data_IF_154671786949
#
_entry.id   IF_154671786949
#
_cell.length_a   1.000
_cell.length_b   1.000
_cell.length_c   1.000
_cell.angle_alpha   90.00
_cell.angle_beta   90.00
_cell.angle_gamma   90.00
#
_symmetry.space_group_name_H-M   'P 1'
#
loop_
_entity.id
_entity.type
_entity.pdbx_description
1 polymer ?
#
# COMPACT_ATOMS: atom_id res chain seq x y z
N UNK A 1 -29.24 14.48 48.20
CA UNK A 1 -29.84 15.45 47.17
C UNK A 1 -28.53 15.73 46.23
N UNK A 2 -28.43 14.40 45.14
CA UNK A 2 -27.27 14.53 44.18
C UNK A 2 -27.36 15.57 43.27
N UNK A 3 -26.82 17.51 43.09
CA UNK A 3 -27.05 17.96 42.24
C UNK A 3 -26.68 17.26 40.39
N UNK A 4 -28.04 17.49 39.60
CA UNK A 4 -27.66 17.18 38.73
C UNK A 4 -27.15 18.11 38.05
N UNK A 5 -25.80 18.21 37.71
CA UNK A 5 -25.20 19.29 37.02
C UNK A 5 -25.54 19.00 35.69
N UNK A 6 -26.53 19.92 35.13
CA UNK A 6 -26.72 20.48 33.77
C UNK A 6 -25.81 20.45 33.14
N UNK A 7 -25.12 19.52 31.73
CA UNK A 7 -24.28 19.62 31.16
C UNK A 7 -24.30 21.26 30.39
N UNK A 8 -23.22 21.44 30.86
CA UNK A 8 -22.72 22.83 30.08
C UNK A 8 -22.54 23.13 28.25
N UNK A 9 -21.84 23.92 28.41
CA UNK A 9 -22.03 24.19 26.81
C UNK A 9 -20.79 23.83 26.04
N UNK A 10 -19.87 23.86 27.10
CA UNK A 10 -18.37 22.88 26.69
C UNK A 10 -18.82 21.08 26.53
N UNK A 11 -19.45 20.40 27.38
CA UNK A 11 -20.13 19.15 27.57
C UNK A 11 -20.32 18.66 26.01
N UNK A 12 -21.84 19.83 25.74
CA UNK A 12 -22.68 19.59 24.86
C UNK A 12 -21.48 19.34 23.49
N UNK A 13 -20.57 20.47 23.48
CA UNK A 13 -19.74 20.55 22.30
C UNK A 13 -19.02 18.89 22.38
N UNK A 14 -18.08 18.96 23.38
CA UNK A 14 -17.50 17.88 23.07
C UNK A 14 -18.28 16.13 22.81
N UNK A 15 -19.32 16.40 23.42
CA UNK A 15 -20.06 15.20 22.64
C UNK A 15 -21.00 15.28 21.35
N UNK A 16 -21.07 16.61 20.84
CA UNK A 16 -21.55 16.65 19.57
C UNK A 16 -19.62 16.48 18.48
N UNK A 17 -18.88 16.90 18.70
CA UNK A 17 -17.87 16.66 18.15
C UNK A 17 -17.41 15.43 18.43
N UNK A 18 -17.21 14.74 19.32
CA UNK A 18 -17.05 13.18 19.28
C UNK A 18 -17.73 11.97 19.13
N UNK A 19 -18.98 12.54 18.25
CA UNK A 19 -20.11 11.99 17.95
C UNK A 19 -19.98 11.97 16.32
N UNK A 20 -19.48 13.04 15.88
CA UNK A 20 -19.74 13.68 14.54
C UNK A 20 -17.75 12.82 13.80
N UNK A 21 -16.54 13.13 15.30
CA UNK A 21 -15.67 12.23 14.17
C UNK A 21 -15.89 10.93 14.23
N UNK A 22 -16.42 10.35 15.14
CA UNK A 22 -16.86 8.63 15.30
C UNK A 22 -18.06 8.65 13.87
N UNK A 23 -18.59 8.90 13.25
CA UNK A 23 -19.68 9.40 12.28
C UNK A 23 -18.81 8.61 11.11
N UNK A 24 -18.30 9.87 11.18
CA UNK A 24 -16.76 9.78 9.74
C UNK A 24 -15.66 8.82 10.24
N UNK A 25 -15.57 8.69 10.66
CA UNK A 25 -14.99 7.21 10.70
C UNK A 25 -15.75 6.09 10.64
N UNK A 26 -16.75 5.87 11.07
CA UNK A 26 -17.53 4.46 10.64
C UNK A 26 -17.96 4.54 9.12
N UNK A 27 -18.28 5.64 8.51
CA UNK A 27 -18.28 5.95 6.83
C UNK A 27 -16.92 5.41 6.55
N UNK A 28 -16.08 6.08 6.89
CA UNK A 28 -14.56 5.69 6.35
C UNK A 28 -14.31 4.00 6.51
N UNK A 29 -14.57 3.72 7.40
CA UNK A 29 -14.69 1.95 7.80
C UNK A 29 -15.69 0.86 7.09
N UNK A 30 -16.79 1.80 6.65
CA UNK A 30 -17.55 1.02 5.45
C UNK A 30 -17.09 1.28 4.39
N UNK A 31 -16.44 1.97 3.95
CA UNK A 31 -16.19 2.34 2.62
C UNK A 31 -14.51 1.49 2.18
N UNK A 32 -13.70 1.47 3.68
CA UNK A 32 -12.46 0.72 3.41
C UNK A 32 -12.98 -0.93 3.06
N UNK A 33 -13.83 -1.26 4.06
CA UNK A 33 -14.71 -2.74 4.02
C UNK A 33 -15.05 -3.19 2.63
N UNK A 34 -16.00 -2.31 2.14
CA UNK A 34 -16.24 -2.15 1.04
C UNK A 34 -15.73 -2.21 -0.28
N UNK A 35 -14.32 -1.66 -0.36
CA UNK A 35 -13.14 -2.02 -1.38
C UNK A 35 -12.72 -2.97 -1.25
N UNK A 36 -12.13 -3.39 0.12
CA UNK A 36 -11.97 -4.44 0.59
C UNK A 36 -12.71 -5.75 -0.20
N UNK A 37 -13.69 -5.90 0.01
CA UNK A 37 -14.66 -6.78 -0.27
C UNK A 37 -14.63 -6.79 -1.72
N UNK A 38 -15.27 -5.64 -2.71
CA UNK A 38 -14.64 -6.00 -3.91
C UNK A 38 -13.65 -5.81 -4.99
N UNK A 39 -12.35 -5.84 -4.18
CA UNK A 39 -10.74 -6.34 -4.42
C UNK A 39 -10.82 -8.11 -4.76
N UNK A 40 -11.65 -8.16 -3.26
CA UNK A 40 -11.48 -9.90 -3.43
C UNK A 40 -12.59 -10.60 -4.44
N UNK A 41 -13.99 -10.03 -4.74
CA UNK A 41 -14.99 -10.16 -6.19
C UNK A 41 -13.56 -9.83 -7.13
N UNK A 42 -14.09 -8.31 -7.60
CA UNK A 42 -12.87 -8.67 -8.69
C UNK A 42 -11.78 -9.54 -8.88
N UNK A 43 -11.18 -10.16 -8.08
CA UNK A 43 -10.30 -11.50 -8.30
C UNK A 43 -11.12 -12.66 -8.67
N UNK A 44 -12.26 -12.84 -8.15
CA UNK A 44 -13.31 -14.23 -8.89
C UNK A 44 -13.72 -14.13 -10.58
N UNK A 45 -13.10 -12.96 -10.85
CA UNK A 45 -13.42 -13.02 -12.01
C UNK A 45 -12.21 -12.28 -12.94
N UNK A 46 -10.89 -12.22 -12.52
CA UNK A 46 -9.89 -11.85 -12.92
C UNK A 46 -8.69 -13.00 -12.60
N UNK A 47 -9.14 -14.02 -12.26
CA UNK A 47 -8.08 -15.36 -12.52
C UNK A 47 -7.34 -15.44 -13.28
N UNK A 48 -7.29 -14.72 -14.62
CA UNK A 48 -5.98 -14.61 -15.25
C UNK A 48 -5.25 -13.54 -14.90
N UNK A 49 -5.08 -12.51 -14.09
CA UNK A 49 -3.92 -11.19 -14.12
C UNK A 49 -3.47 -10.84 -12.57
N UNK A 50 -3.41 -11.44 -11.28
CA UNK A 50 -3.16 -10.69 -10.13
C UNK A 50 -2.52 -12.44 -9.78
N UNK A 51 -1.61 -12.67 -9.15
CA UNK A 51 -0.72 -12.04 -7.83
C UNK A 51 -1.61 -12.86 -6.76
N UNK A 52 -2.72 -14.11 -6.60
CA UNK A 52 -3.21 -14.56 -5.74
C UNK A 52 -3.11 -14.16 -4.41
N UNK A 53 -1.97 -14.53 -3.79
CA UNK A 53 -1.30 -14.67 -2.35
C UNK A 53 -1.23 -13.17 -1.41
N UNK A 54 -0.47 -11.86 -2.40
CA UNK A 54 -0.06 -11.03 -1.71
C UNK A 54 -0.82 -10.29 -1.92
N UNK A 55 -1.72 -10.30 -3.20
CA UNK A 55 -3.04 -9.33 -3.51
C UNK A 55 -4.15 -9.88 -2.21
N UNK A 56 -4.67 -10.62 -2.29
CA UNK A 56 -5.56 -11.29 -1.50
C UNK A 56 -5.14 -11.13 0.37
N UNK A 57 -3.58 -10.90 0.36
CA UNK A 57 -3.48 -10.57 1.54
C UNK A 57 -3.59 -9.37 2.41
N UNK A 58 -3.09 -8.26 0.98
CA UNK A 58 -3.77 -6.77 1.23
C UNK A 58 -5.43 -6.45 1.44
N UNK A 59 -5.94 -7.44 0.65
CA UNK A 59 -7.38 -7.76 0.55
C UNK A 59 -7.40 -7.57 1.67
N UNK A 60 -7.56 -8.60 2.20
CA UNK A 60 -8.19 -9.18 3.79
C UNK A 60 -7.52 -7.88 4.77
N UNK A 61 -6.28 -7.56 4.42
CA UNK A 61 -6.21 -6.39 5.74
C UNK A 61 -7.11 -5.43 5.48
N UNK A 62 -7.40 -5.22 4.46
CA UNK A 62 -8.38 -3.94 4.28
C UNK A 62 -9.72 -4.23 4.82
N UNK A 63 -10.36 -5.60 4.42
CA UNK A 63 -11.37 -5.48 4.93
C UNK A 63 -11.08 -5.78 6.61
N UNK A 64 -10.09 -6.42 7.12
CA UNK A 64 -9.59 -6.52 8.89
C UNK A 64 -9.75 -5.13 9.43
N UNK A 65 -9.12 -4.27 8.66
CA UNK A 65 -8.69 -2.68 9.22
C UNK A 65 -10.40 -2.40 9.40
N UNK A 66 -11.12 -2.35 7.83
CA UNK A 66 -12.04 -1.59 7.64
C UNK A 66 -13.52 -2.39 9.16
N UNK A 67 -13.58 -3.50 9.57
CA UNK A 67 -14.41 -4.21 10.39
C UNK A 67 -13.88 -3.68 12.04
N UNK A 68 -12.29 -3.73 11.89
CA UNK A 68 -11.95 -2.86 13.31
C UNK A 68 -12.46 -1.72 13.20
N UNK A 69 -12.31 -0.56 12.78
CA UNK A 69 -12.68 1.06 12.04
C UNK A 69 -13.96 1.02 12.33
N UNK A 70 -14.82 -0.13 12.18
CA UNK A 70 -16.53 -0.28 12.19
C UNK A 70 -16.69 -0.54 13.72
N UNK A 71 -16.58 -1.14 13.98
CA UNK A 71 -16.67 -1.42 15.22
C UNK A 71 -16.16 -0.46 16.39
N UNK A 72 -15.04 -0.32 16.62
CA UNK A 72 -14.61 1.30 17.39
C UNK A 72 -15.28 2.51 16.94
N UNK A 73 -15.95 2.87 16.15
CA UNK A 73 -16.30 3.72 15.50
C UNK A 73 -17.83 3.92 16.37
N UNK A 74 -18.45 2.53 16.09
CA UNK A 74 -20.11 2.40 16.44
C UNK A 74 -19.67 2.35 18.17
N UNK A 75 -18.96 1.72 19.00
CA UNK A 75 -18.50 1.64 20.03
C UNK A 75 -18.44 3.39 20.77
N UNK A 76 -17.63 4.02 19.85
CA UNK A 76 -17.54 5.48 20.21
C UNK A 76 -18.85 6.73 20.09
N UNK A 77 -19.83 6.37 19.46
CA UNK A 77 -20.64 6.40 18.92
C UNK A 77 -21.99 6.30 19.94
N UNK A 78 -21.95 4.91 20.27
CA UNK A 78 -23.21 4.49 21.31
C UNK A 78 -22.69 5.29 22.93
N UNK A 79 -21.85 5.49 22.83
CA UNK A 79 -20.78 5.74 24.22
C UNK A 79 -21.03 7.26 24.32
N UNK A 80 -21.09 8.06 23.50
CA UNK A 80 -21.47 9.43 23.36
C UNK A 80 -22.83 9.62 23.37
N UNK A 81 -23.73 8.91 22.32
CA UNK A 81 -25.63 8.95 22.32
C UNK A 81 -25.70 8.74 23.82
N UNK A 82 -25.50 7.46 24.09
CA UNK A 82 -26.31 6.80 25.18
C UNK A 82 -25.36 7.62 26.56
N UNK A 83 -24.47 8.06 27.01
CA UNK A 83 -23.82 8.57 27.94
C UNK A 83 -23.62 6.97 28.84
N UNK A 84 -23.19 5.75 28.14
CA UNK A 84 -22.96 4.70 28.93
C UNK A 84 -21.63 5.02 29.24
N UNK A 85 -21.32 5.59 30.99
CA UNK A 85 -20.05 4.52 31.39
C UNK A 85 -19.18 3.40 30.65
N UNK A 86 -20.01 2.23 31.16
CA UNK A 86 -19.12 1.09 30.56
C UNK A 86 -18.22 0.96 28.99
N UNK A 87 -19.63 1.44 28.14
CA UNK A 87 -19.15 1.70 27.01
C UNK A 87 -17.80 3.03 26.61
N UNK A 88 -18.05 4.15 27.27
CA UNK A 88 -16.73 4.79 26.98
C UNK A 88 -15.52 4.18 27.48
N UNK A 89 -15.62 3.54 28.62
CA UNK A 89 -14.41 3.26 29.14
C UNK A 89 -13.83 1.85 28.54
N UNK A 90 -14.76 1.23 27.73
CA UNK A 90 -14.41 0.07 26.75
C UNK A 90 -13.98 1.16 25.54
N UNK A 91 -14.46 1.92 24.72
CA UNK A 91 -13.89 2.90 24.14
C UNK A 91 -11.97 2.81 23.87
N UNK A 92 -12.02 4.14 25.64
CA UNK A 92 -10.47 4.34 25.72
C UNK A 92 -10.11 3.34 25.80
N UNK A 93 -10.07 1.93 26.49
CA UNK A 93 -9.17 1.47 26.59
C UNK A 93 -8.81 0.82 24.95
N UNK A 94 -9.43 0.42 24.49
CA UNK A 94 -9.20 0.02 22.86
C UNK A 94 -8.42 0.56 22.20
N UNK A 95 -8.47 2.05 22.09
CA UNK A 95 -8.09 3.52 21.61
C UNK A 95 -6.27 3.60 22.53
N UNK A 96 -6.16 3.47 23.54
CA UNK A 96 -5.06 3.31 24.26
C UNK A 96 -4.24 2.30 23.75
N UNK A 97 -5.15 0.84 23.72
CA UNK A 97 -4.02 -0.75 23.26
C UNK A 97 -3.34 0.13 21.59
N UNK A 98 -4.25 0.51 20.99
CA UNK A 98 -4.23 0.82 19.06
C UNK A 98 -3.07 1.87 19.27
N UNK A 99 -3.17 2.93 20.86
CA UNK A 99 -1.85 3.88 20.75
C UNK A 99 -0.73 2.82 21.26
N UNK A 100 -0.46 2.25 21.92
CA UNK A 100 0.55 1.61 22.34
C UNK A 100 1.61 0.83 21.19
N UNK A 101 0.00 0.20 20.63
CA UNK A 101 0.58 -0.75 18.97
C UNK A 101 1.41 0.02 18.14
N UNK A 102 0.81 1.06 18.15
CA UNK A 102 1.15 1.96 16.86
C UNK A 102 2.56 2.62 17.47
N UNK A 103 2.76 3.16 18.60
CA UNK A 103 4.31 3.43 19.40
C UNK A 103 5.41 2.24 19.39
N UNK A 104 4.79 1.37 19.81
CA UNK A 104 5.60 0.02 19.42
C UNK A 104 5.79 -0.35 18.24
N UNK A 105 4.88 -0.78 17.25
CA UNK A 105 4.88 -0.81 16.04
C UNK A 105 6.04 0.23 15.38
N UNK A 106 6.26 1.50 15.73
CA UNK A 106 6.86 2.59 14.81
C UNK A 106 7.86 2.02 15.78
N UNK A 107 8.55 1.83 16.79
CA UNK A 107 9.62 1.44 17.49
C UNK A 107 10.15 0.59 17.15
N UNK A 108 9.89 -0.69 16.77
CA UNK A 108 9.78 -1.61 16.02
C UNK A 108 10.62 -1.53 14.85
N UNK A 109 9.94 -0.76 14.25
CA UNK A 109 10.07 -0.41 12.68
C UNK A 109 10.74 0.70 12.31
N UNK A 110 11.38 1.23 12.98
CA UNK A 110 12.48 2.25 13.00
C UNK A 110 13.78 1.17 13.83
N UNK A 111 14.21 -0.09 14.44
CA UNK A 111 14.80 -0.40 15.27
C UNK A 111 14.99 -1.42 14.00
N UNK A 112 14.39 -2.23 13.63
CA UNK A 112 14.48 -3.51 12.52
C UNK A 112 14.88 -3.26 11.14
N UNK A 113 14.65 -1.39 11.01
CA UNK A 113 14.38 -1.15 9.39
C UNK A 113 15.37 -1.93 8.75
N UNK A 114 16.74 -2.07 9.15
CA UNK A 114 18.17 -2.65 8.36
C UNK A 114 17.74 -4.47 7.91
N UNK A 115 17.23 -5.11 9.05
CA UNK A 115 17.15 -6.22 8.42
C UNK A 115 15.59 -6.60 7.56
N UNK A 116 14.64 -5.19 7.93
CA UNK A 116 13.39 -5.81 6.68
C UNK A 116 14.40 -5.38 5.46
N UNK A 117 15.10 -4.35 5.39
CA UNK A 117 15.66 -4.06 4.09
C UNK A 117 16.40 -5.37 3.34
N UNK A 118 17.09 -5.92 4.11
CA UNK A 118 18.23 -7.10 3.91
C UNK A 118 16.90 -7.99 3.79
N UNK A 119 16.14 -8.47 5.15
CA UNK A 119 15.16 -9.77 4.08
C UNK A 119 14.57 -9.53 2.85
N UNK A 120 14.13 -8.14 2.85
CA UNK A 120 13.47 -8.15 1.20
C UNK A 120 14.31 -8.21 0.38
N UNK A 121 15.61 -7.99 0.41
CA UNK A 121 16.54 -8.30 -1.06
C UNK A 121 16.48 -9.65 -1.21
N UNK A 122 16.70 -10.70 0.13
CA UNK A 122 17.04 -11.91 0.05
C UNK A 122 15.33 -12.45 -0.52
N UNK A 123 14.63 -12.20 -0.29
CA UNK A 123 13.34 -12.53 -0.82
C UNK A 123 13.10 -12.07 -2.29
N UNK A 124 13.31 -10.72 -2.55
CA UNK A 124 13.56 -10.65 -4.30
C UNK A 124 14.40 -11.80 -4.82
N UNK A 125 15.68 -11.82 -4.80
CA UNK A 125 16.18 -13.26 -5.08
C UNK A 125 15.76 -14.54 -5.27
N UNK A 126 15.23 -14.93 -4.17
CA UNK A 126 14.95 -16.32 -4.20
C UNK A 126 13.00 -16.28 -5.20
N UNK A 127 12.82 -15.46 -5.18
CA UNK A 127 12.01 -14.87 -6.19
C UNK A 127 12.03 -15.41 -7.56
N UNK A 128 13.42 -15.22 -7.94
CA UNK A 128 13.25 -15.15 -9.66
C UNK A 128 13.24 -16.20 -10.00
N UNK A 129 13.85 -17.26 -9.51
CA UNK A 129 13.37 -18.83 -9.85
C UNK A 129 11.80 -18.83 -10.07
N UNK A 130 10.96 -18.26 -9.24
CA UNK A 130 9.86 -18.28 -9.49
C UNK A 130 8.96 -17.91 -10.60
N UNK A 131 9.28 -16.87 -11.14
CA UNK A 131 9.17 -15.71 -12.15
C UNK A 131 9.31 -17.00 -13.64
N UNK A 132 7.81 -16.22 -14.25
CA UNK A 132 7.40 -17.41 -15.22
C UNK A 132 6.92 -18.81 -14.97
N UNK A 133 6.84 -19.43 -14.20
CA UNK A 133 6.24 -20.28 -13.11
C UNK A 133 5.13 -19.93 -12.16
N UNK A 134 5.25 -19.27 -11.53
CA UNK A 134 4.25 -19.09 -10.43
C UNK A 134 3.71 -17.09 -11.17
N UNK A 135 2.44 -17.15 -11.96
CA UNK A 135 2.01 -16.09 -12.14
C UNK A 135 1.87 -15.27 -11.01
N UNK A 136 1.78 -15.48 -9.62
CA UNK A 136 1.89 -14.37 -8.79
C UNK A 136 3.38 -13.43 -8.56
N UNK A 137 4.11 -14.20 -8.59
CA UNK A 137 5.60 -13.21 -8.81
C UNK A 137 5.73 -13.30 -10.17
N UNK A 138 5.37 -13.26 -11.21
CA UNK A 138 5.71 -12.57 -12.71
C UNK A 138 5.08 -11.79 -12.31
N UNK A 139 3.40 -11.60 -12.30
CA UNK A 139 3.16 -9.98 -12.10
C UNK A 139 3.51 -8.99 -11.06
N UNK A 140 4.09 -9.80 -9.83
CA UNK A 140 4.49 -8.86 -8.80
C UNK A 140 5.93 -8.24 -9.40
N UNK A 141 6.43 -9.03 -10.12
CA UNK A 141 7.92 -8.12 -10.97
C UNK A 141 7.80 -7.89 -12.16
N UNK A 142 6.48 -7.78 -12.69
CA UNK A 142 6.30 -7.13 -13.64
C UNK A 142 5.21 -5.44 -13.48
N UNK A 143 4.98 -5.81 -12.82
CA UNK A 143 4.62 -4.58 -11.92
C UNK A 143 5.53 -3.71 -11.68
N UNK A 144 5.81 -4.42 -10.34
CA UNK A 144 7.38 -3.64 -9.97
C UNK A 144 8.37 -3.23 -11.01
N UNK A 145 8.89 -3.84 -11.70
CA UNK A 145 9.55 -3.05 -12.98
C UNK A 145 9.03 -2.23 -13.72
N UNK A 146 7.92 -2.60 -13.94
CA UNK A 146 7.07 -1.55 -14.83
C UNK A 146 6.90 0.25 -13.89
N UNK A 147 6.55 0.16 -12.89
CA UNK A 147 6.27 0.82 -11.60
C UNK A 147 7.32 1.72 -11.25
N UNK A 148 8.45 1.11 -11.10
CA UNK A 148 9.87 1.78 -10.64
C UNK A 148 10.98 1.98 -11.52
N UNK A 149 10.70 1.71 -12.48
CA UNK A 149 11.18 1.56 -13.82
C UNK A 149 12.86 1.32 -13.59
N UNK A 150 12.66 -0.46 -13.62
CA UNK A 150 14.07 -0.49 -12.94
C UNK A 150 13.99 -2.49 -13.28
N UNK A 151 15.33 -3.08 -13.51
CA UNK A 151 15.04 -4.67 -13.95
C UNK A 151 16.30 -5.04 -13.02
N UNK A 152 15.68 -6.11 -13.04
CA UNK A 152 16.29 -6.82 -11.63
C UNK A 152 16.58 -6.94 -9.90
N UNK A 153 17.54 -6.74 -9.67
CA UNK A 153 17.03 -6.82 -7.95
C UNK A 153 18.12 -5.81 -7.68
N UNK A 154 20.03 -5.64 -7.92
CA UNK A 154 20.06 -4.43 -7.35
C UNK A 154 21.31 -4.34 -8.23
N UNK A 155 21.73 -3.32 -8.21
CA UNK A 155 22.91 -2.71 -8.84
C UNK A 155 22.49 -1.98 -10.38
N UNK A 156 23.76 -1.05 -11.08
CA UNK A 156 23.40 -0.61 -12.53
C UNK A 156 23.46 -1.87 -13.22
N UNK A 157 23.72 -3.53 -12.90
CA UNK A 157 23.80 -4.77 -13.93
C UNK A 157 22.29 -5.38 -13.47
N UNK A 158 21.45 -4.78 -12.73
CA UNK A 158 20.21 -5.82 -11.86
C UNK A 158 20.17 -6.50 -13.02
N UNK A 159 19.73 -6.16 -14.29
CA UNK A 159 19.27 -6.94 -15.04
C UNK A 159 20.01 -8.92 -15.66
N UNK A 160 21.65 -8.56 -14.89
CA UNK A 160 22.26 -10.02 -15.01
C UNK A 160 21.36 -10.72 -14.60
N UNK A 161 21.28 -10.57 -13.53
CA UNK A 161 20.38 -11.58 -12.71
C UNK A 161 19.42 -12.77 -12.91
N UNK A 162 18.49 -12.13 -13.85
CA UNK A 162 17.50 -12.95 -15.08
C UNK A 162 18.15 -13.75 -15.13
N UNK A 163 19.18 -13.94 -16.19
CA UNK A 163 20.04 -14.67 -17.19
C UNK A 163 20.86 -15.98 -15.84
N UNK A 164 21.08 -15.38 -14.76
CA UNK A 164 21.93 -16.49 -13.41
C UNK A 164 21.06 -17.17 -13.20
N UNK A 165 19.99 -16.54 -12.18
CA UNK A 165 19.02 -17.25 -11.33
C UNK A 165 17.90 -17.73 -11.96
N UNK A 166 17.51 -17.39 -12.99
CA UNK A 166 15.90 -17.83 -13.46
C UNK A 166 15.85 -18.80 -14.65
N UNK A 167 16.06 -19.90 -14.57
CA UNK A 167 16.02 -21.01 -15.58
C UNK A 167 15.23 -20.75 -16.27
N UNK A 168 13.96 -19.81 -16.69
CA UNK A 168 13.54 -19.90 -17.80
C UNK A 168 13.88 -19.14 -19.07
N UNK A 169 14.57 -17.94 -18.69
CA UNK A 169 15.91 -17.00 -19.49
C UNK A 169 17.05 -17.55 -19.98
N UNK A 170 17.03 -18.19 -21.39
CA UNK A 170 18.20 -18.42 -21.45
C UNK A 170 19.16 -17.32 -22.43
N UNK A 171 19.86 -17.77 -23.31
CA UNK A 171 20.84 -16.89 -24.33
C UNK A 171 20.15 -16.04 -24.79
N UNK A 172 18.96 -16.51 -25.59
CA UNK A 172 18.54 -15.38 -26.17
C UNK A 172 17.54 -14.63 -25.59
N UNK A 173 17.04 -14.83 -24.68
CA UNK A 173 15.98 -14.31 -23.58
C UNK A 173 17.05 -13.56 -22.35
N UNK A 174 17.88 -12.74 -22.06
CA UNK A 174 18.14 -11.87 -20.98
C UNK A 174 17.41 -11.41 -20.07
N UNK A 175 16.08 -11.01 -20.44
CA UNK A 175 15.02 -9.80 -19.47
C UNK A 175 14.00 -9.67 -19.53
N UNK A 176 13.02 -9.67 -18.47
CA UNK A 176 11.13 -9.27 -18.38
C UNK A 176 11.30 -8.44 -20.30
N UNK A 177 9.94 -8.36 -20.60
CA UNK A 177 9.40 -7.66 -21.06
C UNK A 177 9.35 -5.91 -20.21
N UNK A 178 9.03 -6.53 -19.08
CA UNK A 178 8.90 -5.40 -18.14
C UNK A 178 9.69 -4.87 -17.61
N UNK A 179 11.39 -4.85 -18.24
CA UNK A 179 12.60 -4.27 -17.98
C UNK A 179 12.54 -3.56 -19.12
N UNK A 180 11.96 -3.43 -20.19
CA UNK A 180 12.17 -2.92 -21.52
C UNK A 180 10.74 -1.83 -21.19
N UNK A 181 11.95 -0.32 -21.90
CA UNK A 181 11.02 0.99 -21.65
C UNK A 181 10.38 0.66 -23.27
N UNK A 182 8.59 1.29 -22.31
CA UNK A 182 7.93 1.45 -23.49
C UNK A 182 7.73 2.12 -24.24
N UNK A 183 7.70 2.36 -25.89
CA UNK A 183 7.50 3.08 -26.74
C UNK A 183 6.25 4.14 -27.07
N UNK A 184 6.16 5.48 -26.31
CA UNK A 184 5.09 6.64 -26.21
C UNK A 184 4.84 6.30 -27.95
N UNK A 185 3.97 6.02 -28.70
CA UNK A 185 3.41 6.29 -29.79
C UNK A 185 2.76 7.27 -29.52
N UNK A 186 2.94 8.27 -29.29
CA UNK A 186 2.08 9.63 -29.48
C UNK A 186 1.74 9.69 -30.79
N UNK A 187 0.58 10.28 -30.92
CA UNK A 187 -0.49 10.18 -32.28
C UNK A 187 0.31 11.40 -33.11
N UNK A 188 0.95 11.58 -33.65
CA UNK A 188 1.69 12.71 -34.45
C UNK A 188 2.04 12.49 -35.62
N UNK A 189 1.23 12.61 -36.53
CA UNK A 189 1.79 12.60 -37.54
C UNK A 189 1.79 14.52 -38.00
N UNK A 190 3.14 14.24 -37.31
CA UNK A 190 4.18 15.48 -37.42
C UNK A 190 4.98 16.11 -38.96
N UNK A 191 4.25 16.64 -39.74
CA UNK A 191 4.85 17.22 -40.81
C UNK A 191 6.14 17.85 -40.77
N UNK A 192 7.13 17.19 -40.13
CA UNK A 192 8.13 17.33 -39.98
C UNK A 192 9.53 16.77 -40.10
N UNK A 193 9.28 16.38 -41.48
CA UNK A 193 11.02 15.97 -41.94
C UNK A 193 12.33 15.25 -41.21
N UNK A 194 12.03 15.04 -39.95
CA UNK A 194 12.94 13.60 -39.11
C UNK A 194 12.46 11.86 -39.20
N UNK A 195 13.12 11.48 -40.79
CA UNK A 195 13.32 10.23 -40.94
C UNK A 195 11.81 9.53 -40.21
N UNK A 196 10.57 8.62 -40.71
CA UNK A 196 10.28 7.82 -40.93
C UNK A 196 11.44 6.51 -40.44
N UNK A 197 12.48 6.69 -39.79
CA UNK A 197 12.67 4.95 -39.84
C UNK A 197 12.21 4.35 -39.15
N UNK A 198 12.07 3.39 -40.40
CA UNK A 198 11.37 1.93 -39.26
C UNK A 198 11.35 1.55 -38.26
N UNK A 199 10.93 1.69 -37.29
CA UNK A 199 10.99 1.17 -35.92
C UNK A 199 10.84 -0.18 -36.29
N UNK A 200 12.08 -1.06 -36.10
CA UNK A 200 12.73 -2.48 -36.54
C UNK A 200 11.64 -2.83 -35.25
N UNK A 201 10.36 -3.48 -35.76
CA UNK A 201 9.78 -4.37 -34.92
C UNK A 201 9.75 -4.41 -33.49
N UNK A 202 8.81 -3.37 -32.57
CA UNK A 202 8.76 -3.20 -31.44
C UNK A 202 8.36 -4.27 -31.03
N UNK A 203 8.53 -4.88 -29.78
CA UNK A 203 7.81 -6.20 -29.17
C UNK A 203 6.33 -6.05 -28.59
N UNK A 204 5.66 -6.29 -29.02
CA UNK A 204 3.91 -6.11 -28.29
C UNK A 204 4.11 -7.17 -27.47
N UNK A 205 3.49 -6.47 -26.39
CA UNK A 205 2.86 -7.52 -25.48
C UNK A 205 1.35 -7.59 -25.92
N UNK A 206 0.49 -8.81 -24.93
CA UNK A 206 -0.43 -9.41 -24.92
C UNK A 206 -1.81 -8.31 -25.20
N UNK A 207 -1.52 -7.42 -23.92
CA UNK A 207 -1.98 -6.15 -24.23
C UNK A 207 -2.13 -5.01 -25.60
N UNK A 208 -1.24 -5.27 -26.28
CA UNK A 208 -1.33 -4.45 -27.71
C UNK A 208 -0.49 -3.23 -27.33
N UNK A 209 0.37 -3.33 -26.28
CA UNK A 209 1.61 -2.18 -25.67
C UNK A 209 2.93 -2.80 -26.44
N UNK A 210 3.18 -1.11 -27.23
CA UNK A 210 5.00 -1.56 -27.51
C UNK A 210 6.03 -1.31 -27.09
N UNK A 211 7.04 -2.49 -26.92
CA UNK A 211 7.89 -2.25 -26.18
C UNK A 211 9.38 -1.92 -27.18
N UNK A 212 10.64 -0.85 -26.69
CA UNK A 212 11.40 -1.07 -27.59
C UNK A 212 12.25 -2.69 -27.15
N UNK A 213 12.71 -3.15 -28.23
CA UNK A 213 13.28 -4.72 -28.46
C UNK A 213 14.65 -4.75 -27.62
N UNK A 214 14.40 -4.99 -26.34
CA UNK A 214 15.60 -5.11 -24.78
C UNK A 214 16.21 -6.66 -24.52
N UNK A 215 15.30 -7.93 -24.96
CA UNK A 215 15.04 -8.77 -24.09
C UNK A 215 16.48 -9.53 -24.71
N UNK A 216 16.43 -9.60 -25.56
CA UNK A 216 18.15 -10.22 -26.35
C UNK A 216 19.73 -9.53 -26.01
N UNK A 217 19.01 -8.43 -25.88
CA UNK A 217 20.39 -6.82 -25.77
C UNK A 217 19.95 -5.81 -24.93
N UNK A 218 19.73 -5.96 -23.95
CA UNK A 218 19.28 -4.83 -22.93
C UNK A 218 20.73 -3.61 -22.78
N UNK A 219 20.20 -2.51 -23.04
CA UNK A 219 21.22 -1.58 -23.16
C UNK A 219 20.51 -0.23 -22.05
N UNK A 220 20.99 1.10 -22.08
CA UNK A 220 20.45 2.13 -21.46
C UNK A 220 19.23 2.96 -22.19
N UNK A 221 19.34 2.36 -23.51
CA UNK A 221 18.31 3.21 -24.34
C UNK A 221 16.81 2.37 -25.05
N UNK A 222 17.11 1.25 -24.35
CA UNK A 222 16.19 0.13 -24.69
C UNK A 222 14.99 -0.65 -23.43
N UNK A 223 16.35 -0.51 -22.52
CA UNK A 223 15.83 -1.31 -21.08
C UNK A 223 16.14 -0.60 -19.91
N UNK A 224 15.36 -0.40 -18.96
CA UNK A 224 15.95 -0.22 -17.38
C UNK A 224 16.94 -0.82 -17.12
N UNK A 225 18.13 -0.06 -16.46
CA UNK A 225 19.40 -1.17 -15.77
C UNK A 225 19.66 -1.20 -14.39
N UNK A 226 19.39 -0.16 -13.80
CA UNK A 226 19.15 -0.43 -12.29
C UNK A 226 18.36 -1.17 -11.72
N UNK A 227 18.87 -1.34 -10.52
CA UNK A 227 17.82 -2.68 -9.52
C UNK A 227 17.06 -2.08 -8.73
N UNK A 228 15.89 -2.68 -8.75
CA UNK A 228 14.62 -2.82 -8.62
C UNK A 228 14.45 -2.27 -6.51
N UNK A 229 15.48 -3.34 -5.81
CA UNK A 229 15.89 -3.30 -4.61
C UNK A 229 16.31 -1.61 -4.63
N UNK A 230 17.46 -1.30 -5.19
CA UNK A 230 17.35 0.59 -5.47
C UNK A 230 16.40 1.24 -5.16
N UNK A 231 16.19 0.76 -6.36
CA UNK A 231 14.43 2.11 -6.54
C UNK A 231 13.95 1.68 -5.49
N UNK A 232 13.50 0.59 -4.94
CA UNK A 232 12.63 0.84 -4.03
C UNK A 232 12.88 1.33 -2.61
N UNK A 233 14.21 1.06 -2.59
CA UNK A 233 14.80 1.86 -0.93
C UNK A 233 14.60 3.46 -1.62
N UNK A 234 14.69 3.97 -2.75
CA UNK A 234 15.12 5.42 -2.60
C UNK A 234 13.80 5.80 -2.66
N UNK A 235 12.52 4.83 -3.13
CA UNK A 235 10.97 5.46 -3.05
C UNK A 235 10.14 5.47 -1.90
N UNK A 236 10.94 4.66 -1.18
CA UNK A 236 10.51 4.23 0.09
C UNK A 236 10.94 5.93 1.41
N UNK A 237 12.31 6.43 0.42
CA UNK A 237 12.74 7.11 1.80
C UNK A 237 12.24 8.19 1.19
N UNK A 238 11.93 8.83 -0.59
CA UNK A 238 11.05 9.40 -0.50
C UNK A 238 9.50 9.82 0.06
N UNK A 239 8.87 8.15 0.36
CA UNK A 239 7.79 8.64 0.87
C UNK A 239 7.58 8.63 2.41
N UNK A 240 8.83 8.46 3.13
CA UNK A 240 9.14 7.96 4.61
C UNK A 240 8.87 9.15 5.14
N UNK A 241 8.37 10.78 4.52
CA UNK A 241 7.84 11.50 5.57
C UNK A 241 6.36 11.78 5.43
N UNK A 242 5.86 11.06 4.41
CA UNK A 242 4.36 10.75 4.13
C UNK A 242 4.05 9.87 5.14
N UNK A 243 4.44 8.72 4.75
CA UNK A 243 4.09 7.83 6.35
C UNK A 243 4.20 8.37 7.16
N UNK A 244 5.67 8.91 8.38
CA UNK A 244 5.08 9.36 8.97
C UNK A 244 4.46 10.12 9.15
N UNK A 245 4.03 11.22 8.66
CA UNK A 245 3.06 12.25 9.02
C UNK A 245 1.73 11.62 8.87
N UNK A 246 1.26 10.47 7.94
CA UNK A 246 -0.10 9.37 8.67
C UNK A 246 0.48 9.13 9.91
N UNK A 247 1.32 8.55 10.44
CA UNK A 247 1.40 7.79 11.24
C UNK A 247 1.48 9.21 12.66
N UNK A 248 1.93 10.06 12.20
CA UNK A 248 1.50 11.38 13.56
C UNK A 248 -0.10 11.96 13.53
N UNK A 249 -0.26 11.71 12.43
CA UNK A 249 -2.00 12.34 12.32
C UNK A 249 -3.10 11.18 13.16
N UNK A 250 -2.72 10.02 12.99
CA UNK A 250 -3.68 9.29 13.44
C UNK A 250 -2.93 9.10 14.64
N UNK A 251 -2.33 9.24 15.47
CA UNK A 251 -1.67 9.06 17.13
C UNK A 251 -2.71 10.21 17.74
N UNK A 252 -2.33 11.66 16.50
CA UNK A 252 -3.02 12.69 17.51
C UNK A 252 -4.29 13.02 17.32
N UNK A 253 -5.32 11.96 16.38
CA UNK A 253 -7.15 11.67 16.50
C UNK A 253 -6.88 10.11 17.73
N UNK A 254 -6.11 9.57 17.80
CA UNK A 254 -6.32 8.48 18.89
C UNK A 254 -6.03 9.68 20.40
N UNK A 255 -5.28 10.01 20.51
CA UNK A 255 -5.31 11.22 21.55
C UNK A 255 -6.70 11.60 22.14
N UNK A 256 -6.87 12.42 21.10
CA UNK A 256 -8.42 13.15 21.20
C UNK A 256 -9.26 12.42 21.69
N UNK A 257 -9.65 10.93 20.62
CA UNK A 257 -10.54 10.62 21.11
C UNK A 257 -10.18 9.73 22.54
N UNK A 258 -9.37 9.58 23.07
CA UNK A 258 -9.35 9.31 24.43
C UNK A 258 -9.38 10.48 25.24
N UNK A 259 -8.67 11.79 25.29
CA UNK A 259 -9.49 12.58 25.90
C UNK A 259 -10.96 13.15 26.13
N UNK A 260 -11.53 12.63 24.68
CA UNK A 260 -12.79 13.20 24.65
C UNK A 260 -13.39 12.54 25.54
N UNK A 261 -13.26 10.82 25.48
CA UNK A 261 -13.88 9.87 26.22
C UNK A 261 -13.94 9.94 27.89
N UNK A 262 -12.62 10.36 28.49
CA UNK A 262 -12.50 10.14 29.43
C UNK A 262 -13.03 11.87 30.09
N UNK A 263 -13.35 12.72 29.52
CA UNK A 263 -13.99 13.86 29.47
C UNK A 263 -15.39 13.85 29.72
N UNK A 264 -15.84 12.96 29.16
CA UNK A 264 -17.70 12.79 28.62
C UNK A 264 -17.77 11.82 29.81
N UNK A 265 -16.64 10.78 30.22
CA UNK A 265 -16.70 9.91 31.46
C UNK A 265 -16.90 10.28 32.55
N UNK A 266 -16.09 11.44 32.99
CA UNK A 266 -16.23 12.30 34.04
C UNK A 266 -17.25 12.88 34.36
N UNK A 267 -17.79 13.59 33.46
CA UNK A 267 -19.41 14.55 33.31
C UNK A 267 -20.45 13.70 33.34
N UNK A 268 -20.69 12.07 33.18
CA UNK A 268 -21.72 11.30 33.38
C UNK A 268 -21.71 11.01 34.60
N UNK A 269 -23.12 11.15 35.03
CA UNK A 269 -23.42 10.59 36.46
C UNK A 269 -23.14 9.38 37.00
#
# INVERSE_FOLDING_TARGET
MGHGAEMNGCGKCLKYLMFTFNLLALVGGIVVMAVGIWTCVDHAYMEQLLGTNLYMSAAYILIATGVVVILISFLGCLGAVKEIKCMLLTYFIVMFGIFVTMLVGGILGYAFRANVAVSMRTRMYSSLGEYGVTRVVTDAWDFTQSKLRCCGVEGFDGYKVWRTDNRNFNSNLQVPLSCCQKIWTSGQIGNNGISSGILNAGQMDLAGQSYMPCQGSPNSNTAYLTGCYDKGLEAVKDQAAIVGGVGIGIAFVTLMGMIFSMALFNMIK
#
